data_IF_315820982924
#
_entry.id   IF_315820982924
#
_cell.length_a   1.000
_cell.length_b   1.000
_cell.length_c   1.000
_cell.angle_alpha   90.00
_cell.angle_beta   90.00
_cell.angle_gamma   90.00
#
_symmetry.space_group_name_H-M   'P 1'
#
loop_
_entity.id
_entity.type
_entity.pdbx_description
1 polymer ?
#
# COMPACT_ATOMS: atom_id res chain seq x y z
N UNK A 1 19.24 -7.04 22.53
CA UNK A 1 18.42 -6.64 21.02
C UNK A 1 17.08 -7.63 20.74
N UNK A 2 15.75 -7.15 21.06
CA UNK A 2 14.87 -8.45 21.09
C UNK A 2 14.86 -8.89 19.95
N UNK A 3 14.38 -10.33 19.77
CA UNK A 3 14.00 -11.19 18.76
C UNK A 3 12.96 -10.52 17.67
N UNK A 4 11.96 -9.65 18.03
CA UNK A 4 11.77 -9.54 17.30
C UNK A 4 11.32 -7.89 16.32
N UNK A 5 12.65 -7.47 17.07
CA UNK A 5 13.42 -6.10 16.21
C UNK A 5 14.42 -6.86 14.99
N UNK A 6 14.98 -7.71 15.54
CA UNK A 6 15.96 -8.62 14.01
C UNK A 6 14.63 -9.31 13.39
N UNK A 7 13.24 -9.78 13.50
CA UNK A 7 12.39 -10.36 12.48
C UNK A 7 11.38 -9.07 11.86
N UNK A 8 11.60 -8.28 12.49
CA UNK A 8 11.33 -6.90 11.35
C UNK A 8 11.87 -6.06 10.44
N UNK A 9 13.26 -5.73 10.93
CA UNK A 9 14.56 -5.15 10.35
C UNK A 9 14.57 -6.26 8.98
N UNK A 10 14.80 -7.54 9.35
CA UNK A 10 15.16 -8.87 7.98
C UNK A 10 13.59 -8.92 7.15
N UNK A 11 12.31 -8.87 7.79
CA UNK A 11 11.25 -9.02 6.65
C UNK A 11 10.98 -8.04 5.97
N UNK A 12 11.18 -6.82 6.55
CA UNK A 12 11.25 -5.28 5.69
C UNK A 12 12.27 -5.41 4.69
N UNK A 13 13.56 -5.86 5.29
CA UNK A 13 14.74 -5.87 4.03
C UNK A 13 14.47 -6.68 2.93
N UNK A 14 13.52 -7.93 3.36
CA UNK A 14 13.12 -9.08 2.05
C UNK A 14 11.71 -8.50 1.24
N UNK A 15 10.82 -7.95 1.69
CA UNK A 15 9.80 -7.60 1.15
C UNK A 15 10.34 -5.74 0.27
N UNK A 16 10.91 -4.85 0.67
CA UNK A 16 12.11 -4.23 0.12
C UNK A 16 12.50 -4.48 -1.31
N UNK A 17 13.32 -5.73 -0.78
CA UNK A 17 14.00 -6.53 -1.76
C UNK A 17 13.01 -6.94 -3.16
N UNK A 18 12.24 -7.52 -3.02
CA UNK A 18 11.04 -8.13 -3.64
C UNK A 18 10.12 -7.05 -4.29
N UNK A 19 10.20 -5.98 -3.42
CA UNK A 19 9.52 -4.91 -4.08
C UNK A 19 10.59 -4.50 -5.18
N UNK A 20 11.74 -4.08 -5.04
CA UNK A 20 12.54 -3.22 -5.62
C UNK A 20 13.03 -4.16 -6.96
N UNK A 21 13.16 -5.21 -7.07
CA UNK A 21 13.59 -6.42 -7.75
C UNK A 21 13.14 -6.75 -8.62
N UNK A 22 11.73 -7.35 -8.44
CA UNK A 22 10.68 -7.87 -8.79
C UNK A 22 10.79 -9.44 -9.02
N UNK A 23 11.86 -9.69 -8.46
CA UNK A 23 12.20 -11.14 -8.22
C UNK A 23 10.59 -12.25 -7.85
N UNK A 24 10.44 -13.66 -8.20
CA UNK A 24 9.98 -14.40 -7.57
C UNK A 24 10.20 -14.51 -6.52
N UNK A 25 9.80 -15.29 -5.63
CA UNK A 25 10.06 -15.89 -4.23
C UNK A 25 11.17 -16.69 -4.01
N UNK A 26 11.30 -17.76 -5.05
CA UNK A 26 11.98 -18.79 -5.07
C UNK A 26 13.23 -18.13 -5.45
N UNK A 27 13.84 -16.96 -5.89
CA UNK A 27 14.92 -16.21 -6.34
C UNK A 27 15.71 -15.59 -5.14
N UNK A 28 14.69 -15.34 -4.21
CA UNK A 28 15.19 -14.17 -3.07
C UNK A 28 16.95 -14.95 -2.71
N UNK A 29 17.79 -14.37 -2.74
CA UNK A 29 19.74 -14.57 -2.28
C UNK A 29 19.08 -15.18 -0.95
N UNK A 30 20.54 -16.43 -0.79
CA UNK A 30 20.51 -17.31 0.31
C UNK A 30 21.00 -16.56 1.19
N UNK A 31 21.49 -15.42 1.81
CA UNK A 31 21.24 -14.61 2.74
C UNK A 31 20.04 -14.16 3.96
N UNK A 32 18.92 -14.34 2.63
CA UNK A 32 17.72 -14.31 3.19
C UNK A 32 17.05 -15.81 3.79
N UNK A 33 15.96 -15.95 5.27
CA UNK A 33 15.53 -17.20 5.62
C UNK A 33 14.86 -17.98 4.13
N UNK A 34 14.48 -18.80 3.94
CA UNK A 34 13.85 -20.07 2.92
C UNK A 34 12.48 -19.07 2.50
N UNK A 35 12.39 -18.96 1.71
CA UNK A 35 11.39 -18.34 0.83
C UNK A 35 9.57 -18.45 0.99
N UNK A 36 9.69 -19.67 1.74
CA UNK A 36 8.55 -20.70 1.99
C UNK A 36 7.96 -19.80 3.71
N UNK A 37 9.30 -19.63 4.06
CA UNK A 37 9.43 -18.53 5.72
C UNK A 37 8.54 -17.38 5.33
N UNK A 38 9.32 -16.65 4.08
CA UNK A 38 9.34 -15.05 3.83
C UNK A 38 7.81 -15.33 3.28
N UNK A 39 7.32 -16.10 2.56
CA UNK A 39 6.24 -15.98 2.36
C UNK A 39 5.04 -16.18 3.15
N UNK A 40 4.97 -17.04 4.09
CA UNK A 40 4.34 -17.45 5.08
C UNK A 40 4.33 -16.47 5.58
N UNK A 41 4.94 -15.60 6.24
CA UNK A 41 4.96 -14.42 7.19
C UNK A 41 4.45 -13.22 6.59
N UNK A 42 4.62 -13.43 5.40
CA UNK A 42 3.83 -12.21 4.24
C UNK A 42 2.58 -12.38 4.19
N UNK A 43 1.69 -13.64 3.73
CA UNK A 43 0.44 -13.86 4.22
C UNK A 43 -0.13 -13.75 5.42
N UNK A 44 0.44 -14.18 6.24
CA UNK A 44 -0.03 -13.96 8.06
C UNK A 44 -0.01 -12.48 8.19
N UNK A 45 0.57 -11.63 7.67
CA UNK A 45 0.54 -10.05 7.45
C UNK A 45 -0.73 -9.55 7.27
N UNK A 46 -0.29 -9.74 6.06
CA UNK A 46 -1.27 -9.56 4.76
C UNK A 46 -2.76 -9.93 5.47
N UNK A 47 -3.23 -11.34 6.10
CA UNK A 47 -4.75 -11.43 6.64
C UNK A 47 -4.44 -10.97 8.26
N UNK A 48 -3.74 -10.43 8.87
CA UNK A 48 -3.78 -9.99 10.12
C UNK A 48 -3.49 -8.10 9.73
N UNK A 49 -3.65 -7.84 8.86
CA UNK A 49 -3.44 -6.51 8.63
C UNK A 49 -2.04 -5.46 9.09
N UNK A 50 -1.09 -6.24 9.34
CA UNK A 50 -0.06 -6.38 10.35
C UNK A 50 0.62 -4.26 9.78
N UNK A 51 0.81 -4.69 8.66
CA UNK A 51 0.98 -3.16 7.99
C UNK A 51 0.30 -2.10 8.11
N UNK A 52 -0.87 -2.05 7.78
CA UNK A 52 -1.98 -1.28 8.24
C UNK A 52 -1.70 -0.62 9.68
N UNK A 53 -1.89 -1.58 11.07
CA UNK A 53 -1.79 -1.29 11.99
C UNK A 53 -0.15 -0.68 12.29
N UNK A 54 0.43 -0.87 11.62
CA UNK A 54 2.22 -0.55 12.22
C UNK A 54 1.74 1.23 11.61
N UNK A 55 1.07 1.14 10.09
CA UNK A 55 1.35 2.71 9.69
C UNK A 55 0.32 3.57 10.68
N UNK A 56 -0.55 2.74 11.20
CA UNK A 56 -1.55 3.51 11.97
C UNK A 56 -1.12 4.23 13.17
N UNK A 57 -0.21 3.11 13.91
CA UNK A 57 0.76 3.39 14.89
C UNK A 57 1.76 4.47 14.68
N UNK A 58 2.45 4.55 13.62
CA UNK A 58 3.81 5.15 12.84
C UNK A 58 3.31 6.76 12.68
N UNK A 59 2.34 7.04 11.96
CA UNK A 59 2.15 7.77 11.14
C UNK A 59 2.17 9.46 11.48
N UNK A 60 1.25 8.90 12.48
CA UNK A 60 0.66 10.14 13.73
C UNK A 60 1.81 10.44 14.15
N UNK A 61 2.88 9.46 14.90
CA UNK A 61 4.09 9.94 15.71
C UNK A 61 5.06 10.95 14.86
N UNK A 62 5.10 10.48 13.60
CA UNK A 62 6.38 10.95 12.17
C UNK A 62 5.34 12.17 12.05
N UNK A 63 4.19 12.30 12.05
CA UNK A 63 3.62 13.82 12.03
C UNK A 63 3.91 14.75 13.08
N UNK A 64 4.05 14.53 14.49
CA UNK A 64 4.00 15.29 15.47
C UNK A 64 5.79 15.42 15.60
N UNK A 65 6.77 14.61 15.32
CA UNK A 65 7.74 14.72 15.49
C UNK A 65 8.29 15.72 14.51
N UNK A 66 7.69 15.80 12.95
CA UNK A 66 7.85 16.48 12.25
C UNK A 66 7.25 18.49 12.59
N UNK A 67 6.22 17.97 13.25
CA UNK A 67 5.95 19.62 13.81
C UNK A 67 4.62 19.79 13.14
N UNK A 68 3.82 18.50 12.56
CA UNK A 68 2.58 18.94 11.74
C UNK A 68 1.82 18.30 13.18
N UNK A 69 0.12 18.76 12.92
CA UNK A 69 -0.84 17.93 13.63
C UNK A 69 -0.75 16.26 13.21
N UNK A 70 -1.00 15.87 14.28
CA UNK A 70 -1.19 14.17 14.37
C UNK A 70 -2.03 13.47 13.42
N UNK A 71 -3.46 13.85 13.25
CA UNK A 71 -4.28 14.05 12.42
C UNK A 71 -4.16 14.91 10.95
N UNK A 72 -3.96 14.27 9.69
CA UNK A 72 -4.07 15.27 8.46
C UNK A 72 -5.24 16.13 8.32
N UNK A 73 -4.96 16.78 7.93
CA UNK A 73 -6.44 17.92 8.03
C UNK A 73 -6.60 17.62 6.13
N UNK A 74 -5.58 17.53 5.29
CA UNK A 74 -5.85 17.56 4.25
C UNK A 74 -5.14 16.30 3.25
N UNK A 75 -5.58 15.72 2.00
CA UNK A 75 -4.92 14.69 1.53
C UNK A 75 -4.36 14.68 0.19
N UNK A 76 -3.97 14.18 -0.44
CA UNK A 76 -3.46 13.80 -1.90
C UNK A 76 -3.80 12.31 -2.19
N UNK A 77 -4.76 12.12 -3.42
CA UNK A 77 -5.21 11.03 -4.19
C UNK A 77 -4.38 10.64 -5.47
N UNK A 78 -3.86 9.86 -5.82
CA UNK A 78 -3.68 9.25 -7.00
C UNK A 78 -3.89 8.20 -7.33
N UNK A 79 -4.20 7.71 -8.68
CA UNK A 79 -4.57 5.96 -9.42
C UNK A 79 -3.54 5.66 -9.90
N UNK A 80 -3.00 4.55 -9.96
CA UNK A 80 -1.95 3.91 -10.80
C UNK A 80 -2.52 2.24 -11.12
N UNK A 81 -2.83 2.14 -12.57
CA UNK A 81 -2.82 0.80 -12.84
C UNK A 81 -1.63 0.39 -13.36
N UNK A 82 -1.43 -1.09 -12.66
CA UNK A 82 -0.30 -1.90 -13.01
C UNK A 82 -0.94 -3.66 -13.52
N UNK A 83 0.30 -3.79 -14.60
CA UNK A 83 0.33 -4.73 -15.68
C UNK A 83 -0.21 -6.07 -14.17
N UNK A 84 -1.12 -7.12 -14.56
CA UNK A 84 -1.14 -8.29 -13.56
C UNK A 84 -0.29 -9.76 -14.08
N UNK A 85 -0.45 -10.39 -13.18
CA UNK A 85 0.39 -12.11 -13.57
C UNK A 85 -1.01 -12.68 -14.05
N UNK A 86 -0.34 -14.37 -14.31
CA UNK A 86 -1.63 -15.10 -14.39
C UNK A 86 -2.21 -15.47 -13.23
N UNK A 87 -1.18 -15.30 -12.26
CA UNK A 87 -2.26 -15.51 -10.99
C UNK A 87 -3.10 -14.44 -10.14
N UNK A 88 -2.75 -13.16 -10.67
CA UNK A 88 -3.77 -12.21 -10.01
C UNK A 88 -5.02 -12.20 -11.33
N UNK A 89 -5.08 -12.85 -12.15
CA UNK A 89 -6.10 -13.01 -13.47
C UNK A 89 -7.29 -12.58 -13.26
N UNK A 90 -8.21 -13.53 -12.07
CA UNK A 90 -9.48 -13.40 -11.39
C UNK A 90 -9.55 -11.71 -10.65
N UNK A 91 -8.38 -11.61 -10.57
CA UNK A 91 -8.81 -10.17 -9.62
C UNK A 91 -8.28 -8.48 -10.99
N UNK A 92 -7.88 -8.83 -11.70
CA UNK A 92 -7.56 -8.20 -13.10
C UNK A 92 -8.87 -7.83 -14.21
N UNK A 93 -8.48 -6.40 -14.19
CA UNK A 93 -9.67 -5.98 -15.82
C UNK A 93 -8.39 -5.18 -16.74
N UNK A 94 -9.31 -4.82 -17.52
CA UNK A 94 -8.62 -4.21 -18.87
C UNK A 94 -8.89 -2.71 -18.86
N UNK A 95 -7.79 -2.09 -18.33
CA UNK A 95 -7.61 -0.55 -18.03
C UNK A 95 -7.89 0.06 -19.64
N UNK A 96 -9.00 0.60 -20.41
CA UNK A 96 -8.91 1.16 -21.59
C UNK A 96 -8.34 2.00 -22.19
N UNK A 97 -7.77 3.60 -20.87
CA UNK A 97 -6.79 4.47 -21.66
C UNK A 97 -5.67 4.00 -21.38
N UNK A 98 -5.25 3.12 -20.98
CA UNK A 98 -3.83 2.92 -20.51
C UNK A 98 -3.27 1.20 -21.40
N UNK A 99 -4.44 0.32 -22.21
CA UNK A 99 -4.22 -0.55 -22.62
C UNK A 99 -3.27 -1.87 -21.57
N UNK A 100 -3.56 -1.80 -20.37
CA UNK A 100 -3.29 -2.20 -19.66
C UNK A 100 -4.27 -3.43 -18.85
N UNK A 101 -4.12 -4.78 -18.72
CA UNK A 101 -4.49 -5.71 -18.46
C UNK A 101 -4.09 -5.94 -16.57
N UNK A 102 -4.55 -5.64 -15.84
CA UNK A 102 -4.23 -5.88 -14.25
C UNK A 102 -4.98 -5.26 -13.08
N UNK A 103 -4.52 -4.51 -12.25
CA UNK A 103 -5.07 -4.12 -11.11
C UNK A 103 -4.72 -2.76 -10.88
N UNK A 104 -5.78 -1.55 -10.77
CA UNK A 104 -5.49 -0.45 -9.99
C UNK A 104 -5.62 -0.16 -8.64
N UNK A 105 -4.62 0.64 -8.54
CA UNK A 105 -4.60 0.99 -6.99
C UNK A 105 -5.08 2.76 -6.90
N UNK A 106 -6.05 3.24 -6.27
CA UNK A 106 -5.80 4.13 -5.46
C UNK A 106 -5.19 4.81 -4.02
N UNK A 107 -4.87 5.54 -4.06
CA UNK A 107 -3.67 6.00 -2.46
C UNK A 107 -4.33 7.03 -2.22
N UNK A 108 -3.85 7.97 -1.15
CA UNK A 108 -4.49 8.45 -0.52
C UNK A 108 -2.99 9.23 0.06
N UNK A 109 -2.01 9.80 0.11
CA UNK A 109 -1.43 9.97 0.80
C UNK A 109 -1.55 11.60 1.80
N UNK A 110 -0.87 12.50 2.92
CA UNK A 110 -0.95 13.18 3.48
C UNK A 110 -0.21 14.38 2.60
N UNK A 111 -0.37 15.77 3.29
CA UNK A 111 0.53 16.64 2.70
C UNK A 111 2.42 16.47 2.73
N UNK A 112 2.27 16.20 3.73
CA UNK A 112 4.09 15.12 3.60
C UNK A 112 4.32 14.01 3.07
N UNK A 113 3.35 13.39 2.22
CA UNK A 113 3.55 12.10 1.24
C UNK A 113 3.39 11.16 1.88
N UNK A 114 2.57 11.24 2.91
CA UNK A 114 3.08 9.90 4.53
C UNK A 114 1.79 9.06 3.84
N UNK A 115 1.63 7.73 3.91
CA UNK A 115 0.67 7.14 3.04
C UNK A 115 -0.53 7.09 4.19
N UNK A 116 -1.85 7.26 4.19
CA UNK A 116 -2.80 7.37 5.08
C UNK A 116 -3.60 6.17 4.63
N UNK A 117 -4.04 5.76 3.38
CA UNK A 117 -5.02 4.91 2.79
C UNK A 117 -3.85 4.47 1.16
N UNK A 118 -4.54 3.00 1.12
CA UNK A 118 -4.28 2.31 -0.26
C UNK A 118 -5.50 1.43 -0.33
N UNK A 119 -6.30 1.19 -2.01
CA UNK A 119 -6.83 0.31 -1.87
C UNK A 119 -6.60 -0.07 -3.32
N UNK A 120 -7.23 -1.15 -3.74
CA UNK A 120 -6.85 -2.33 -4.79
C UNK A 120 -7.93 -2.83 -5.10
N UNK A 121 -7.95 -2.10 -6.63
CA UNK A 121 -9.36 -2.94 -7.62
C UNK A 121 -9.07 -3.79 -8.72
N UNK A 122 -9.48 -4.44 -9.58
CA UNK A 122 -9.55 -4.28 -11.29
C UNK A 122 -9.38 -3.50 -11.80
N UNK A 123 -8.41 -3.27 -12.43
CA UNK A 123 -8.31 -1.93 -13.22
C UNK A 123 -9.17 -1.36 -14.36
N UNK A 124 -10.27 -2.00 -14.86
CA UNK A 124 -11.59 -1.95 -15.75
C UNK A 124 -12.21 -0.78 -14.69
N UNK A 125 -12.15 -0.97 -13.72
CA UNK A 125 -13.04 -0.08 -12.44
C UNK A 125 -12.41 1.59 -12.52
N UNK A 126 -13.08 2.22 -13.40
CA UNK A 126 -13.19 3.69 -13.39
C UNK A 126 -12.74 4.72 -12.24
N UNK A 127 -11.93 6.03 -12.56
CA UNK A 127 -11.22 6.46 -11.66
C UNK A 127 -12.34 6.79 -10.86
N UNK A 128 -13.52 7.65 -10.86
CA UNK A 128 -14.22 7.91 -10.11
C UNK A 128 -14.96 7.60 -9.24
N UNK A 129 -15.25 5.89 -9.52
CA UNK A 129 -15.58 4.75 -8.79
C UNK A 129 -14.58 4.84 -7.37
N UNK A 130 -13.13 4.25 -8.12
CA UNK A 130 -12.32 3.75 -7.20
C UNK A 130 -11.92 5.23 -6.41
N UNK A 131 -11.84 6.07 -6.66
CA UNK A 131 -11.68 7.60 -5.76
C UNK A 131 -12.81 7.29 -4.99
N UNK A 132 -14.55 7.13 -5.22
CA UNK A 132 -15.44 6.85 -3.85
C UNK A 132 -15.19 5.81 -2.82
N UNK A 133 -14.58 4.80 -3.37
CA UNK A 133 -14.28 3.40 -2.64
C UNK A 133 -13.56 3.64 -1.64
N UNK A 134 -12.05 4.21 -1.93
CA UNK A 134 -11.52 4.86 -1.34
C UNK A 134 -11.34 6.20 -0.28
N UNK A 135 -11.94 6.93 -0.35
CA UNK A 135 -12.28 8.29 0.44
C UNK A 135 -13.52 8.01 0.94
N UNK A 136 -14.48 7.13 0.96
CA UNK A 136 -15.39 6.45 1.90
C UNK A 136 -14.61 5.66 3.09
N UNK A 137 -13.91 5.04 2.58
CA UNK A 137 -13.42 4.23 3.69
C UNK A 137 -12.15 5.64 4.72
N UNK A 138 -11.79 6.65 3.88
CA UNK A 138 -10.38 7.25 4.53
C UNK A 138 -11.88 8.02 5.46
N UNK A 139 -12.79 8.42 4.89
CA UNK A 139 -13.53 9.53 5.88
C UNK A 139 -14.32 8.59 7.54
N UNK A 140 -14.49 7.38 6.70
CA UNK A 140 -14.38 6.46 8.68
C UNK A 140 -13.68 6.17 8.97
N UNK A 141 -12.43 6.61 8.84
CA UNK A 141 -11.19 6.02 9.42
C UNK A 141 -10.60 7.68 10.22
N UNK A 142 -10.44 8.77 9.32
CA UNK A 142 -10.20 10.32 9.53
C UNK A 142 -11.24 11.18 9.03
N UNK A 143 -11.90 11.19 10.19
CA UNK A 143 -12.64 12.60 10.15
C UNK A 143 -12.54 14.33 10.05
N UNK A 144 -11.16 14.19 10.17
CA UNK A 144 -10.44 15.23 10.14
C UNK A 144 -9.85 15.89 8.89
N UNK A 145 -10.21 15.28 7.79
CA UNK A 145 -10.17 15.26 6.32
C UNK A 145 -10.37 16.25 5.66
N UNK A 146 -10.76 17.54 5.43
CA UNK A 146 -11.41 18.90 4.86
C UNK A 146 -10.65 19.04 3.42
N UNK A 147 -9.89 18.58 2.93
CA UNK A 147 -9.57 18.98 1.14
C UNK A 147 -8.58 17.39 0.97
N UNK A 148 -8.89 17.56 -0.23
CA UNK A 148 -8.31 16.26 -1.44
C UNK A 148 -7.92 17.02 -2.57
N UNK A 149 -6.52 16.89 -3.15
CA UNK A 149 -6.40 17.00 -3.94
C UNK A 149 -6.13 15.66 -4.96
N UNK A 150 -6.44 15.83 -6.00
CA UNK A 150 -6.32 15.00 -7.61
C UNK A 150 -5.65 15.80 -8.71
N UNK A 151 -5.08 15.33 -9.58
CA UNK A 151 -4.52 15.69 -10.85
C UNK A 151 -5.52 16.37 -11.84
N UNK A 152 -5.67 17.08 -12.48
CA UNK A 152 -6.29 17.49 -13.41
C UNK A 152 -6.31 16.60 -14.56
N UNK A 153 -7.40 16.28 -15.05
CA UNK A 153 -7.60 15.69 -16.41
C UNK A 153 -7.51 16.70 -17.46
#
# INVERSE_FOLDING_TARGET
MNNFNKLLRTYDSRVLYLNKTGCPWRYLPKDFPHYCTVSYYHHKWVDHQIIEKINAEIHPKLRVELGRNEQPSAGIIDSQTVKGTPESALESGLDGGKLIQGRKRSIVVDTMGDLIIARVYAAHIYDGHAAYFVLSALFLMMNTIQKIWADGA
#
